data_IF_217006806106
#
_entry.id   IF_217006806106
#
_cell.length_a   1.000
_cell.length_b   1.000
_cell.length_c   1.000
_cell.angle_alpha   90.00
_cell.angle_beta   90.00
_cell.angle_gamma   90.00
#
_symmetry.space_group_name_H-M   'P 1'
#
loop_
_entity.id
_entity.type
_entity.pdbx_description
1 polymer ?
#
# COMPACT_ATOMS: atom_id res chain seq x y z
N UNK A 1 -50.51 15.89 -49.64
CA UNK A 1 -50.22 15.44 -48.61
C UNK A 1 -49.41 14.31 -47.65
N UNK A 2 -48.09 14.77 -47.13
CA UNK A 2 -47.33 13.73 -47.32
C UNK A 2 -47.57 13.23 -46.05
N UNK A 3 -47.88 11.69 -45.55
CA UNK A 3 -47.85 10.90 -44.64
C UNK A 3 -47.69 11.22 -43.08
N UNK A 4 -48.61 11.17 -42.27
CA UNK A 4 -48.06 11.06 -41.12
C UNK A 4 -47.08 10.00 -39.77
N UNK A 5 -47.00 8.81 -41.31
CA UNK A 5 -46.25 7.62 -40.78
C UNK A 5 -44.52 7.93 -40.76
N UNK A 6 -44.17 9.06 -41.76
CA UNK A 6 -42.84 9.40 -41.71
C UNK A 6 -42.12 10.44 -40.54
N UNK A 7 -43.51 10.67 -40.25
CA UNK A 7 -42.95 11.82 -38.91
C UNK A 7 -42.76 11.09 -37.51
N UNK A 8 -43.81 9.60 -37.32
CA UNK A 8 -43.51 8.88 -36.53
C UNK A 8 -42.35 7.97 -36.21
N UNK A 9 -41.76 7.51 -37.97
CA UNK A 9 -40.97 6.66 -37.52
C UNK A 9 -39.40 7.50 -37.05
N UNK A 10 -39.34 8.94 -37.49
CA UNK A 10 -38.33 9.61 -37.10
C UNK A 10 -38.37 9.77 -35.62
N UNK A 11 -39.60 9.72 -35.02
CA UNK A 11 -39.62 10.25 -33.22
C UNK A 11 -39.05 8.37 -32.98
N UNK A 12 -39.68 7.59 -33.50
CA UNK A 12 -38.79 6.40 -32.55
C UNK A 12 -37.79 5.74 -32.54
N UNK A 13 -36.95 6.70 -34.18
CA UNK A 13 -35.32 6.10 -34.15
C UNK A 13 -34.93 7.02 -33.84
N UNK A 14 -35.00 7.99 -32.90
CA UNK A 14 -34.51 8.93 -32.30
C UNK A 14 -34.62 8.37 -31.06
N UNK A 15 -35.57 8.30 -30.30
CA UNK A 15 -35.83 7.37 -29.18
C UNK A 15 -35.39 6.19 -28.70
N UNK A 16 -34.73 5.26 -29.74
CA UNK A 16 -33.94 4.15 -29.78
C UNK A 16 -32.52 4.09 -29.70
N UNK A 17 -32.01 5.22 -30.42
CA UNK A 17 -30.74 6.19 -30.12
C UNK A 17 -30.18 7.03 -28.54
N UNK A 18 -31.29 6.92 -28.04
CA UNK A 18 -31.31 7.38 -26.79
C UNK A 18 -30.70 6.60 -25.65
N UNK A 19 -31.43 5.73 -25.36
CA UNK A 19 -31.42 4.54 -24.63
C UNK A 19 -30.50 3.47 -24.91
N UNK A 20 -28.97 3.35 -25.66
CA UNK A 20 -28.13 3.39 -26.19
C UNK A 20 -26.74 4.35 -25.52
N UNK A 21 -27.03 5.06 -24.13
CA UNK A 21 -26.17 5.59 -23.47
C UNK A 21 -25.24 4.54 -22.55
N UNK A 22 -23.80 4.10 -23.09
CA UNK A 22 -22.97 3.06 -22.32
C UNK A 22 -23.56 2.99 -20.59
N UNK A 23 -23.89 2.22 -19.76
CA UNK A 23 -24.19 2.56 -18.67
C UNK A 23 -22.28 2.46 -18.20
N UNK A 24 -22.30 3.98 -17.90
CA UNK A 24 -20.99 4.02 -17.57
C UNK A 24 -20.77 3.25 -16.37
N UNK A 25 -19.81 2.33 -16.17
CA UNK A 25 -19.47 1.56 -15.68
C UNK A 25 -18.60 2.23 -14.12
N UNK A 26 -19.27 1.71 -13.08
CA UNK A 26 -18.49 3.09 -11.80
C UNK A 26 -16.95 2.16 -12.01
N UNK A 27 -15.95 3.20 -11.80
CA UNK A 27 -14.33 3.04 -11.65
C UNK A 27 -14.90 2.48 -9.74
N UNK A 28 -13.68 1.59 -9.57
CA UNK A 28 -13.59 0.76 -8.28
C UNK A 28 -12.28 0.89 -8.15
N UNK A 29 -12.63 2.11 -7.04
CA UNK A 29 -11.24 2.76 -5.64
C UNK A 29 -10.97 1.61 -4.85
N UNK A 30 -10.13 0.27 -5.16
CA UNK A 30 -9.69 -0.21 -3.52
C UNK A 30 -9.19 0.12 -2.22
N UNK A 31 -9.26 0.65 -1.33
CA UNK A 31 -8.74 1.14 -0.29
C UNK A 31 -7.71 -0.04 0.58
N UNK A 32 -6.92 -0.47 0.69
CA UNK A 32 -6.31 -0.89 2.12
C UNK A 32 -5.40 0.06 2.83
N UNK A 33 -5.67 -0.22 4.01
CA UNK A 33 -4.86 0.64 5.04
C UNK A 33 -4.00 -0.28 5.98
N UNK A 34 -4.18 -1.13 5.60
CA UNK A 34 -3.46 -2.03 6.65
C UNK A 34 -4.22 -2.60 7.39
N UNK A 35 -3.62 -4.19 7.91
CA UNK A 35 -4.45 -4.82 8.61
C UNK A 35 -4.41 -4.84 10.25
N UNK A 36 -3.12 -4.05 10.82
CA UNK A 36 -2.66 -4.31 12.21
C UNK A 36 -3.49 -3.59 13.09
N UNK A 37 -4.39 -2.93 12.55
CA UNK A 37 -5.68 -1.93 13.31
C UNK A 37 -6.73 -1.89 12.57
N UNK A 38 -7.60 -2.63 12.87
CA UNK A 38 -8.77 -2.98 11.91
C UNK A 38 -9.71 -1.61 12.20
N UNK A 39 -10.01 -0.75 10.97
CA UNK A 39 -10.63 0.46 10.62
C UNK A 39 -12.20 -0.22 10.07
N UNK A 40 -13.37 0.32 10.57
CA UNK A 40 -14.47 -0.42 10.04
C UNK A 40 -14.94 0.05 7.98
N UNK A 41 -15.45 -0.65 7.70
CA UNK A 41 -15.61 -0.06 6.57
C UNK A 41 -16.26 1.36 5.66
N UNK A 42 -16.96 1.05 6.52
CA UNK A 42 -17.43 2.41 6.52
C UNK A 42 -16.67 3.89 6.47
N UNK A 43 -16.05 3.67 7.86
CA UNK A 43 -15.01 4.59 8.09
C UNK A 43 -14.09 4.75 7.00
N UNK A 44 -13.32 3.55 6.91
CA UNK A 44 -12.45 3.87 5.36
C UNK A 44 -13.06 4.48 4.25
N UNK A 45 -14.70 4.21 3.57
CA UNK A 45 -14.74 4.59 2.72
C UNK A 45 -15.64 6.33 2.65
N UNK A 46 -15.67 6.61 4.34
CA UNK A 46 -16.18 8.30 4.15
C UNK A 46 -14.78 8.89 4.18
N UNK A 47 -13.74 8.15 4.91
CA UNK A 47 -12.34 8.88 4.55
C UNK A 47 -11.61 9.35 3.43
N UNK A 48 -12.29 8.51 2.64
CA UNK A 48 -11.82 8.65 1.28
C UNK A 48 -12.94 9.06 0.00
N UNK A 49 -14.00 9.58 0.72
CA UNK A 49 -15.39 10.21 -0.19
C UNK A 49 -14.96 11.34 -1.13
N UNK A 50 -14.76 12.32 -0.10
CA UNK A 50 -14.42 13.29 -1.25
C UNK A 50 -13.35 13.55 -2.25
N UNK A 51 -12.24 12.74 -2.26
CA UNK A 51 -11.65 12.40 -3.14
C UNK A 51 -11.78 11.61 -4.01
N UNK A 52 -12.98 10.51 -4.42
CA UNK A 52 -13.59 9.79 -5.10
C UNK A 52 -14.63 10.48 -5.49
N UNK A 53 -15.41 11.69 -5.03
CA UNK A 53 -16.62 12.91 -5.81
C UNK A 53 -15.36 13.73 -6.47
N UNK A 54 -14.36 13.70 -6.35
CA UNK A 54 -13.45 15.03 -7.60
C UNK A 54 -13.06 13.84 -8.46
N UNK A 55 -12.60 12.57 -7.75
CA UNK A 55 -12.22 11.73 -8.78
C UNK A 55 -13.58 11.62 -10.21
N UNK A 56 -14.52 11.43 -9.74
CA UNK A 56 -15.71 11.03 -10.93
C UNK A 56 -15.54 12.11 -11.74
N UNK A 57 -15.32 13.29 -10.87
CA UNK A 57 -15.92 14.68 -11.98
C UNK A 57 -14.33 14.92 -12.67
N UNK A 58 -13.48 14.23 -12.35
CA UNK A 58 -12.25 14.42 -13.49
C UNK A 58 -12.50 13.56 -14.55
N UNK A 59 -13.04 12.44 -13.89
CA UNK A 59 -12.95 11.30 -15.31
C UNK A 59 -14.32 11.01 -15.43
N UNK A 60 -14.73 11.99 -15.19
CA UNK A 60 -16.06 11.86 -16.22
C UNK A 60 -17.24 10.57 -16.12
N UNK A 61 -16.56 10.13 -15.04
CA UNK A 61 -17.12 8.39 -14.20
C UNK A 61 -17.29 8.50 -13.14
N UNK A 62 -18.47 7.81 -12.47
CA UNK A 62 -18.90 7.62 -11.13
C UNK A 62 -17.14 6.66 -10.54
N UNK A 63 -16.84 7.33 -9.49
CA UNK A 63 -15.50 6.41 -8.53
C UNK A 63 -16.62 6.40 -7.49
N UNK A 64 -16.50 5.00 -7.04
CA UNK A 64 -17.27 4.08 -5.66
C UNK A 64 -15.67 3.48 -4.78
N UNK A 65 -15.96 3.84 -3.61
CA UNK A 65 -15.10 3.38 -3.17
C UNK A 65 -15.48 1.91 -2.04
N UNK A 66 -14.04 1.17 -2.49
CA UNK A 66 -14.16 -0.38 -2.15
C UNK A 66 -12.98 -0.75 -0.80
N UNK A 67 -13.68 -0.77 0.42
CA UNK A 67 -12.65 -1.12 1.65
C UNK A 67 -12.01 -2.74 1.34
N UNK A 68 -10.84 -2.98 1.49
CA UNK A 68 -10.54 -4.39 1.53
C UNK A 68 -9.39 -4.37 2.96
N UNK A 69 -9.79 -5.26 3.43
CA UNK A 69 -9.68 -5.44 4.81
C UNK A 69 -8.70 -6.41 5.09
N UNK A 70 -8.22 -7.22 4.00
CA UNK A 70 -7.66 -8.29 4.52
C UNK A 70 -6.17 -7.83 3.32
N UNK A 71 -4.88 -8.49 3.28
CA UNK A 71 -3.80 -9.08 2.31
C UNK A 71 -4.38 -10.09 1.40
N UNK A 72 -5.04 -11.60 1.80
CA UNK A 72 -5.38 -12.44 0.63
C UNK A 72 -6.30 -11.57 -0.43
N UNK A 73 -7.42 -10.58 0.04
CA UNK A 73 -8.77 -10.73 -0.92
C UNK A 73 -8.06 -9.48 -1.26
N UNK A 74 -7.35 -8.35 -0.77
CA UNK A 74 -6.35 -7.65 -2.25
C UNK A 74 -5.75 -7.75 -3.02
N UNK A 75 -4.56 -9.33 -2.78
CA UNK A 75 -3.94 -9.84 -3.66
C UNK A 75 -4.79 -10.42 -4.81
N UNK A 76 -5.53 -10.92 -4.14
CA UNK A 76 -6.61 -11.44 -5.83
C UNK A 76 -7.36 -10.40 -6.42
N UNK A 77 -7.79 -9.71 -5.71
CA UNK A 77 -8.38 -8.08 -6.59
C UNK A 77 -7.62 -7.63 -7.32
N UNK A 78 -6.12 -7.14 -6.79
CA UNK A 78 -5.47 -7.29 -7.61
C UNK A 78 -4.95 -7.58 -8.94
N UNK A 79 -4.69 -8.96 -8.57
CA UNK A 79 -4.45 -10.28 -9.36
C UNK A 79 -5.55 -10.14 -10.65
N UNK A 80 -6.78 -10.44 -10.31
CA UNK A 80 -7.78 -10.70 -11.28
C UNK A 80 -7.88 -8.71 -12.11
N UNK A 81 -7.18 -7.86 -12.20
CA UNK A 81 -7.87 -6.84 -11.98
C UNK A 81 -8.76 -6.22 -11.60
N UNK A 82 -9.55 -6.35 -10.96
CA UNK A 82 -10.75 -5.82 -10.55
C UNK A 82 -11.19 -4.89 -10.07
N UNK A 83 -9.82 -3.70 -9.80
CA UNK A 83 -10.03 -2.42 -9.24
C UNK A 83 -8.78 -1.71 -10.08
N UNK A 84 -9.92 -0.43 -10.91
CA UNK A 84 -9.48 0.52 -11.84
C UNK A 84 -8.20 1.34 -10.54
N UNK A 85 -8.87 1.54 -9.54
CA UNK A 85 -7.61 2.27 -8.68
C UNK A 85 -7.74 1.59 -7.36
N UNK A 86 -6.03 1.70 -6.44
CA UNK A 86 -5.96 1.60 -5.95
C UNK A 86 -5.12 1.89 -4.83
N UNK A 87 -5.80 2.24 -3.37
CA UNK A 87 -4.95 2.66 -2.19
C UNK A 87 -3.89 1.45 -2.06
N UNK A 88 -3.22 1.29 -1.61
CA UNK A 88 -2.31 -0.24 -1.14
C UNK A 88 -1.39 -0.38 0.02
N UNK A 89 -1.60 -1.00 0.82
CA UNK A 89 -0.12 -1.15 2.09
C UNK A 89 -0.73 -2.43 1.95
N UNK A 90 0.21 -3.23 2.24
CA UNK A 90 1.83 -3.32 1.91
C UNK A 90 2.35 -3.15 0.85
N UNK A 91 3.98 -2.75 0.69
CA UNK A 91 4.21 -2.51 -1.09
C UNK A 91 4.49 -3.48 -1.64
N UNK A 92 4.81 -4.96 -1.00
CA UNK A 92 5.36 -5.74 -1.65
C UNK A 92 3.71 -6.50 -2.64
N UNK A 93 2.57 -6.10 -2.05
CA UNK A 93 1.39 -6.58 -3.02
C UNK A 93 1.48 -5.50 -3.89
N UNK A 94 1.57 -4.38 -3.89
CA UNK A 94 1.88 -3.07 -4.73
C UNK A 94 2.82 -3.76 -6.02
N UNK A 95 4.14 -4.00 -5.62
CA UNK A 95 4.91 -4.42 -6.83
C UNK A 95 4.78 -5.44 -7.26
N UNK A 96 3.81 -6.46 -6.51
CA UNK A 96 3.25 -7.72 -7.33
C UNK A 96 2.67 -7.31 -8.41
N UNK A 97 1.85 -6.43 -8.00
CA UNK A 97 0.52 -6.26 -8.99
C UNK A 97 0.82 -5.58 -9.99
N UNK A 98 2.22 -4.57 -9.89
CA UNK A 98 2.95 -3.80 -10.84
C UNK A 98 3.58 -4.98 -12.00
N UNK A 99 4.13 -5.75 -11.56
CA UNK A 99 5.01 -6.71 -12.11
C UNK A 99 4.44 -7.69 -13.24
N UNK A 100 3.00 -8.69 -11.87
CA UNK A 100 2.54 -9.18 -12.64
C UNK A 100 0.84 -8.86 -13.45
N UNK A 101 0.28 -8.20 -12.69
CA UNK A 101 -1.27 -7.58 -12.90
C UNK A 101 -1.07 -6.52 -14.34
N UNK A 102 -0.03 -5.33 -14.42
CA UNK A 102 0.37 -4.86 -15.49
C UNK A 102 -0.01 -3.16 -14.61
N UNK A 103 -0.66 -3.44 -13.80
CA UNK A 103 -0.87 -1.36 -12.64
C UNK A 103 0.68 -0.78 -12.98
N UNK A 104 -0.24 0.41 -12.92
CA UNK A 104 1.02 1.67 -12.69
C UNK A 104 1.14 2.42 -11.76
N UNK A 105 2.49 2.85 -10.97
CA UNK A 105 2.43 3.49 -9.92
C UNK A 105 1.76 4.59 -10.52
N UNK A 106 0.97 5.14 -9.89
CA UNK A 106 0.61 6.43 -9.57
C UNK A 106 0.98 7.86 -8.72
N UNK A 107 1.17 7.46 -7.78
CA UNK A 107 1.99 8.21 -6.61
C UNK A 107 2.04 7.42 -5.35
N UNK A 108 3.25 7.92 -4.43
CA UNK A 108 3.27 7.48 -2.92
C UNK A 108 3.25 8.37 -1.98
N UNK A 109 2.46 7.69 -0.81
CA UNK A 109 1.68 8.90 0.52
C UNK A 109 2.72 9.59 1.16
N UNK A 110 3.31 11.04 1.06
CA UNK A 110 4.26 11.76 1.74
C UNK A 110 4.15 11.01 3.44
N UNK A 111 5.43 11.13 3.57
CA UNK A 111 5.81 10.82 5.32
C UNK A 111 5.59 8.88 5.33
N UNK A 112 5.53 8.20 4.14
CA UNK A 112 5.86 7.08 4.24
C UNK A 112 6.68 6.23 3.51
N UNK A 113 7.90 7.30 3.22
CA UNK A 113 8.55 6.69 1.91
C UNK A 113 10.13 6.42 2.33
N UNK A 114 10.37 6.29 3.98
CA UNK A 114 11.46 6.00 4.52
C UNK A 114 10.82 5.05 5.59
N UNK A 115 9.86 4.13 5.45
CA UNK A 115 9.79 3.04 6.45
C UNK A 115 10.87 1.89 6.28
N UNK A 116 11.32 1.73 7.76
CA UNK A 116 12.81 0.68 7.74
C UNK A 116 12.20 -0.31 8.98
N UNK A 117 13.02 -1.31 8.68
CA UNK A 117 12.56 -2.59 9.44
C UNK A 117 13.99 -2.01 10.33
N UNK A 118 13.97 -2.16 11.83
CA UNK A 118 15.32 -1.54 13.25
C UNK A 118 15.04 -3.30 13.98
N UNK A 119 16.49 -3.26 14.06
CA UNK A 119 16.43 -4.58 14.62
C UNK A 119 17.23 -4.10 15.85
N UNK A 120 16.21 -5.12 17.01
CA UNK A 120 16.14 -4.60 18.50
C UNK A 120 17.13 -5.82 19.00
N UNK A 121 17.81 -5.22 19.96
CA UNK A 121 18.78 -6.57 20.56
C UNK A 121 18.81 -5.47 22.29
N UNK A 122 18.68 -6.83 23.10
CA UNK A 122 19.24 -6.28 24.70
C UNK A 122 20.59 -5.21 24.67
N UNK A 123 20.21 -4.15 25.59
CA UNK A 123 21.86 -3.70 26.00
C UNK A 123 23.29 -5.05 26.44
N UNK A 124 22.81 -5.90 27.08
CA UNK A 124 23.82 -7.23 27.12
C UNK A 124 23.99 -7.81 26.08
N UNK A 125 23.24 -7.70 24.91
CA UNK A 125 23.92 -8.38 23.86
C UNK A 125 25.23 -8.37 23.42
N UNK A 126 25.66 -9.76 23.08
CA UNK A 126 26.94 -10.00 22.08
C UNK A 126 26.82 -9.32 20.50
N UNK A 127 25.71 -9.10 20.13
CA UNK A 127 25.64 -9.61 18.75
C UNK A 127 26.13 -7.63 18.57
N UNK A 128 26.24 -7.85 17.67
CA UNK A 128 27.17 -6.74 16.95
C UNK A 128 26.67 -6.13 15.68
N UNK A 129 26.59 -7.08 14.55
CA UNK A 129 26.20 -6.76 13.43
C UNK A 129 24.75 -8.29 12.67
N UNK A 130 24.14 -7.75 11.83
CA UNK A 130 23.31 -8.81 11.05
C UNK A 130 24.26 -9.92 10.62
N UNK A 131 25.27 -10.50 10.90
CA UNK A 131 26.33 -11.54 10.33
C UNK A 131 25.65 -12.41 11.57
N UNK A 132 26.03 -11.51 12.70
CA UNK A 132 25.67 -12.59 14.00
C UNK A 132 24.75 -12.83 14.09
N UNK A 133 23.52 -13.10 13.63
CA UNK A 133 22.47 -13.92 13.94
C UNK A 133 22.76 -14.75 12.81
N UNK A 134 23.37 -15.42 12.38
CA UNK A 134 23.75 -17.01 11.93
C UNK A 134 22.95 -17.90 12.80
N UNK A 135 22.34 -18.61 12.53
CA UNK A 135 22.07 -19.82 13.20
C UNK A 135 20.52 -19.37 14.44
N UNK A 136 20.55 -17.76 14.97
CA UNK A 136 19.92 -17.38 15.90
C UNK A 136 18.80 -17.26 15.92
N UNK A 137 17.88 -17.16 17.13
CA UNK A 137 16.43 -16.91 16.50
C UNK A 137 15.88 -15.04 17.08
N UNK A 138 14.65 -14.80 16.00
CA UNK A 138 14.78 -13.35 15.53
C UNK A 138 12.93 -13.43 15.75
N UNK A 139 12.57 -12.40 16.59
CA UNK A 139 11.30 -11.98 16.61
C UNK A 139 10.82 -11.25 15.45
N UNK A 140 9.62 -11.21 14.81
CA UNK A 140 9.13 -10.49 13.61
C UNK A 140 7.77 -10.45 13.82
N UNK A 141 7.18 -9.40 13.07
CA UNK A 141 5.83 -9.30 13.13
C UNK A 141 5.52 -9.93 11.92
N UNK A 142 4.29 -10.19 11.79
CA UNK A 142 3.53 -10.70 10.98
C UNK A 142 4.24 -11.34 9.40
N UNK A 143 4.50 -12.77 9.18
CA UNK A 143 4.83 -13.22 8.33
C UNK A 143 5.13 -12.63 7.03
N UNK A 144 3.67 -12.18 6.65
CA UNK A 144 3.53 -11.37 5.47
C UNK A 144 3.39 -10.05 5.28
N UNK A 145 3.71 -9.67 6.51
CA UNK A 145 4.33 -7.94 7.05
C UNK A 145 5.41 -7.20 6.02
N UNK A 146 5.07 -6.24 5.32
CA UNK A 146 6.13 -5.50 4.92
C UNK A 146 7.56 -5.72 5.51
N UNK A 147 7.34 -5.54 7.18
CA UNK A 147 8.47 -5.48 7.64
C UNK A 147 9.56 -6.76 8.09
N UNK A 148 8.39 -7.99 7.63
CA UNK A 148 9.34 -9.24 7.47
C UNK A 148 9.89 -9.48 6.27
N UNK A 149 8.86 -8.90 5.25
CA UNK A 149 9.98 -9.20 4.22
C UNK A 149 11.16 -8.52 4.22
N UNK A 150 11.06 -7.23 4.70
CA UNK A 150 12.45 -5.96 4.85
C UNK A 150 13.17 -7.14 5.50
N UNK A 151 13.14 -7.45 6.94
CA UNK A 151 13.97 -8.69 7.72
C UNK A 151 14.64 -9.09 7.26
N UNK A 152 13.82 -10.38 5.98
CA UNK A 152 14.06 -11.20 5.73
C UNK A 152 15.41 -10.37 4.19
N UNK A 153 14.73 -9.89 3.30
CA UNK A 153 16.02 -9.35 2.69
C UNK A 153 17.22 -8.38 3.41
N UNK A 154 17.35 -8.13 4.46
CA UNK A 154 18.39 -7.70 5.30
C UNK A 154 19.03 -8.77 5.11
N UNK A 155 18.49 -9.54 5.68
CA UNK A 155 19.35 -10.54 6.39
C UNK A 155 20.09 -11.69 5.50
N UNK A 156 19.50 -11.88 3.87
CA UNK A 156 20.06 -12.02 2.32
C UNK A 156 21.27 -11.15 2.44
N UNK A 157 21.02 -10.22 2.41
CA UNK A 157 22.14 -8.99 2.25
C UNK A 157 23.60 -9.26 3.19
N UNK A 158 23.41 -9.38 4.44
CA UNK A 158 24.50 -9.55 5.27
C UNK A 158 24.50 -11.24 5.33
N UNK A 159 23.83 -12.56 5.52
CA UNK A 159 24.25 -13.79 5.23
C UNK A 159 24.36 -14.29 4.28
N UNK A 160 23.97 -14.07 3.28
CA UNK A 160 24.10 -14.35 1.81
C UNK A 160 22.84 -16.06 2.05
N UNK A 161 24.00 -16.99 1.55
CA UNK A 161 23.17 -18.34 1.94
C UNK A 161 22.31 -18.91 3.31
N UNK A 162 23.94 -18.23 4.04
CA UNK A 162 23.33 -18.48 5.74
C UNK A 162 21.92 -17.85 6.09
N UNK A 163 21.80 -16.65 5.68
CA UNK A 163 20.12 -16.15 5.72
C UNK A 163 18.76 -17.28 6.35
N UNK A 164 18.57 -18.23 5.84
CA UNK A 164 17.84 -19.70 6.04
C UNK A 164 18.43 -20.29 7.08
N UNK A 165 19.39 -20.34 8.16
CA UNK A 165 19.64 -21.03 9.23
C UNK A 165 18.57 -19.86 10.42
N UNK A 166 17.96 -18.42 10.05
CA UNK A 166 17.71 -17.91 11.20
C UNK A 166 15.98 -18.44 11.37
N UNK A 167 16.07 -18.80 12.96
CA UNK A 167 15.00 -19.27 13.02
C UNK A 167 14.07 -18.43 13.30
N UNK A 168 12.99 -17.70 12.63
CA UNK A 168 11.88 -16.86 12.74
C UNK A 168 10.58 -16.87 14.18
N UNK A 169 10.54 -16.33 15.09
CA UNK A 169 9.10 -16.24 16.09
C UNK A 169 8.29 -14.78 15.36
N UNK A 170 7.07 -15.54 14.95
CA UNK A 170 6.35 -14.23 14.43
C UNK A 170 5.22 -14.11 15.24
N UNK A 171 4.47 -13.04 15.42
CA UNK A 171 3.76 -11.93 15.92
C UNK A 171 2.58 -11.04 15.50
N UNK A 172 1.42 -11.45 15.34
CA UNK A 172 0.93 -10.42 14.65
C UNK A 172 0.74 -8.79 14.80
N UNK A 173 1.34 -8.39 15.57
CA UNK A 173 1.91 -7.10 16.21
C UNK A 173 3.21 -6.71 16.50
N UNK A 174 3.43 -5.34 15.75
CA UNK A 174 5.28 -4.76 16.46
C UNK A 174 5.10 -4.46 17.49
N UNK A 175 4.79 -4.28 18.27
CA UNK A 175 4.65 -4.03 19.64
C UNK A 175 4.60 -4.84 20.59
N UNK A 176 4.72 -6.28 20.30
CA UNK A 176 4.63 -7.55 21.36
C UNK A 176 6.33 -7.87 20.45
N UNK A 177 6.86 -7.83 19.66
CA UNK A 177 8.35 -7.85 19.45
C UNK A 177 9.43 -7.80 20.26
N UNK A 178 9.23 -6.60 20.58
CA UNK A 178 10.11 -6.38 22.32
C UNK A 178 9.92 -7.38 23.60
N UNK A 179 8.66 -7.81 23.97
CA UNK A 179 8.79 -8.57 24.69
C UNK A 179 9.49 -10.30 24.86
N UNK A 180 9.52 -10.41 23.58
CA UNK A 180 10.45 -11.71 22.76
C UNK A 180 12.14 -11.34 23.32
N UNK A 181 12.05 -10.34 23.27
CA UNK A 181 13.32 -10.20 23.28
C UNK A 181 14.14 -10.04 24.34
N UNK A 182 13.17 -9.26 25.32
CA UNK A 182 13.26 -8.77 27.00
C UNK A 182 13.30 -10.71 27.64
N UNK A 183 12.59 -11.00 27.15
CA UNK A 183 12.39 -12.69 27.68
C UNK A 183 13.69 -13.60 27.05
N UNK A 184 14.23 -13.29 26.08
CA UNK A 184 15.34 -14.01 26.21
C UNK A 184 14.49 -15.36 25.15
N UNK A 185 13.69 -15.19 24.63
CA UNK A 185 12.94 -16.26 23.79
C UNK A 185 13.18 -16.09 22.10
N UNK A 186 13.68 -14.98 22.11
CA UNK A 186 14.97 -14.60 21.24
C UNK A 186 16.16 -13.65 21.26
N UNK A 187 16.74 -13.67 20.01
CA UNK A 187 18.27 -13.21 20.24
C UNK A 187 18.41 -12.25 19.82
N UNK A 188 17.33 -11.70 18.97
CA UNK A 188 16.83 -10.34 18.16
C UNK A 188 15.85 -9.99 18.17
N UNK A 189 14.80 -9.11 17.90
CA UNK A 189 13.73 -8.74 17.47
C UNK A 189 13.57 -7.60 16.05
N UNK A 190 12.46 -7.74 15.79
CA UNK A 190 12.18 -6.90 14.56
C UNK A 190 11.11 -5.48 14.36
N UNK A 191 11.00 -4.42 14.49
CA UNK A 191 10.18 -3.78 14.14
C UNK A 191 10.08 -2.19 13.35
N UNK A 192 9.37 -2.00 13.02
CA UNK A 192 9.34 -0.68 11.66
C UNK A 192 8.26 0.41 12.64
N UNK A 193 7.74 -0.11 13.62
CA UNK A 193 6.98 0.89 13.85
C UNK A 193 8.11 1.86 14.88
N UNK A 194 8.09 3.25 14.78
CA UNK A 194 8.77 4.40 15.51
C UNK A 194 8.40 4.48 16.92
N UNK A 195 7.44 4.01 17.56
CA UNK A 195 6.67 4.43 18.60
C UNK A 195 7.53 3.26 19.82
N UNK A 196 7.72 1.79 18.82
CA UNK A 196 8.38 0.62 19.54
C UNK A 196 9.57 0.69 19.75
N UNK A 197 10.27 1.27 18.28
CA UNK A 197 11.52 1.44 18.54
C UNK A 197 12.12 2.55 19.53
N UNK A 198 11.50 3.59 19.48
CA UNK A 198 11.52 4.81 20.67
C UNK A 198 11.76 4.39 22.26
N UNK A 199 10.67 3.45 22.22
CA UNK A 199 10.34 2.67 23.87
C UNK A 199 11.11 1.70 24.16
N UNK A 200 12.32 1.05 23.33
CA UNK A 200 12.74 0.02 23.00
C UNK A 200 14.37 1.08 23.91
N UNK A 201 14.38 1.67 22.72
CA UNK A 201 15.98 2.68 23.44
C UNK A 201 15.46 3.41 24.60
N UNK A 202 14.56 3.88 25.41
CA UNK A 202 14.33 4.19 26.45
C UNK A 202 14.70 4.10 27.68
N UNK A 203 13.98 2.27 27.30
CA UNK A 203 14.30 1.15 28.29
C UNK A 203 15.56 0.72 27.94
N UNK A 204 16.97 1.24 27.58
CA UNK A 204 17.67 1.14 27.26
C UNK A 204 18.16 -0.19 26.44
N UNK A 205 17.22 -0.53 25.58
CA UNK A 205 17.26 -1.60 24.18
C UNK A 205 18.63 -0.72 23.36
N UNK A 206 18.99 -1.39 22.44
CA UNK A 206 20.01 -1.05 21.62
C UNK A 206 19.17 -1.47 20.07
N UNK A 207 19.53 -0.54 19.48
CA UNK A 207 19.30 -1.02 17.55
C UNK A 207 20.69 -1.65 17.01
N UNK A 208 20.54 -2.99 16.44
CA UNK A 208 21.78 -3.81 15.71
C UNK A 208 22.11 -3.45 14.47
N UNK A 209 20.66 -3.00 13.71
CA UNK A 209 20.94 -2.02 12.24
C UNK A 209 19.61 -2.29 12.01
N UNK A 210 20.10 -1.14 10.82
CA UNK A 210 18.61 -0.62 10.23
C UNK A 210 18.06 -1.18 8.63
N UNK A 211 17.01 -2.05 8.13
CA UNK A 211 16.84 -2.04 7.05
C UNK A 211 16.98 -1.10 5.81
N UNK A 212 17.09 -0.90 4.48
CA UNK A 212 17.04 -0.12 3.56
C UNK A 212 15.69 0.50 3.81
N UNK A 213 15.47 2.20 3.15
CA UNK A 213 14.00 2.39 2.97
C UNK A 213 12.97 1.39 2.28
N UNK A 214 12.24 1.61 2.55
CA UNK A 214 10.88 1.03 1.50
C UNK A 214 9.69 2.23 1.38
N UNK A 215 9.41 2.82 0.60
CA UNK A 215 8.00 3.18 0.26
C UNK A 215 6.93 1.92 0.44
N UNK A 216 5.58 2.70 1.61
CA UNK A 216 4.83 1.48 1.98
C UNK A 216 3.44 1.52 1.49
N UNK A 217 3.24 2.99 0.99
CA UNK A 217 1.83 3.20 0.59
C UNK A 217 1.50 3.85 -0.46
N UNK A 218 0.93 3.29 -1.66
CA UNK A 218 1.16 3.42 -2.87
C UNK A 218 -0.37 3.81 -3.59
N UNK A 219 -0.71 4.54 -4.56
CA UNK A 219 -2.14 4.49 -4.78
C UNK A 219 -1.38 3.89 -6.36
N UNK A 220 -1.95 3.20 -6.97
CA UNK A 220 -2.06 1.79 -8.52
C UNK A 220 -2.77 2.46 -9.34
N UNK A 221 -3.28 2.73 -10.52
CA UNK A 221 -3.97 2.74 -11.40
C UNK A 221 -4.08 1.12 -12.45
N UNK A 222 -5.03 0.73 -12.71
CA UNK A 222 -5.45 -0.43 -13.85
C UNK A 222 -5.21 -0.43 -14.94
N UNK A 223 -4.24 -1.22 -15.79
CA UNK A 223 -3.76 -1.34 -17.14
C UNK A 223 -5.17 -0.57 -17.57
N UNK A 224 -6.48 -0.80 -17.58
CA UNK A 224 -7.22 0.09 -17.94
C UNK A 224 -7.77 1.35 -18.13
N UNK A 225 -7.07 1.98 -17.40
CA UNK A 225 -6.92 3.31 -17.60
C UNK A 225 -6.17 3.96 -18.53
N UNK A 226 -7.01 4.78 -19.29
CA UNK A 226 -6.03 5.63 -20.45
C UNK A 226 -4.75 6.07 -19.80
N UNK A 227 -3.90 6.24 -21.07
CA UNK A 227 -2.39 7.35 -20.43
C UNK A 227 -3.61 8.60 -20.05
N UNK A 228 -4.40 9.36 -20.30
CA UNK A 228 -5.04 10.51 -20.24
C UNK A 228 -5.28 10.30 -18.26
N UNK A 229 -6.35 9.57 -18.32
CA UNK A 229 -6.92 9.11 -17.09
C UNK A 229 -5.78 8.99 -15.90
N UNK A 230 -4.67 8.25 -16.32
CA UNK A 230 -4.27 8.03 -14.96
C UNK A 230 -3.16 9.30 -15.12
N UNK A 231 -2.79 10.17 -16.05
CA UNK A 231 -2.18 11.50 -15.85
C UNK A 231 -3.01 12.48 -15.07
N UNK A 232 -4.15 12.08 -15.29
CA UNK A 232 -5.27 13.45 -14.59
C UNK A 232 -5.54 12.68 -13.20
N UNK A 233 -5.62 11.41 -13.25
CA UNK A 233 -5.61 10.96 -11.35
C UNK A 233 -4.54 11.36 -10.70
N UNK A 234 -2.54 11.43 -11.42
CA UNK A 234 -1.43 11.77 -10.79
C UNK A 234 -1.83 12.92 -10.17
N UNK A 235 -1.89 13.91 -11.34
CA UNK A 235 -1.78 15.39 -11.18
C UNK A 235 -2.73 16.08 -10.03
N UNK A 236 -4.04 15.56 -9.96
CA UNK A 236 -4.71 15.26 -8.93
C UNK A 236 -4.22 15.15 -7.31
N UNK A 237 -3.82 13.99 -7.58
CA UNK A 237 -3.18 13.40 -5.91
C UNK A 237 -2.27 14.53 -5.65
N UNK A 238 -1.34 14.69 -6.68
CA UNK A 238 -0.34 15.93 -6.43
C UNK A 238 -0.12 17.07 -5.85
N UNK A 239 -1.40 17.42 -6.41
CA UNK A 239 -1.73 18.38 -5.89
C UNK A 239 -2.70 18.65 -4.70
N UNK A 240 -2.80 17.76 -4.19
CA UNK A 240 -3.94 17.84 -3.23
C UNK A 240 -3.33 18.68 -1.71
N UNK A 241 -2.05 18.87 -1.06
CA UNK A 241 -1.43 19.26 -0.28
C UNK A 241 -0.95 20.78 -0.59
N UNK A 242 -1.41 21.09 -1.70
CA UNK A 242 -1.03 22.69 -2.44
C UNK A 242 -2.16 23.70 -1.86
N UNK A 243 -2.76 22.64 -1.65
CA UNK A 243 -4.59 23.88 -1.68
C UNK A 243 -5.11 23.74 -0.07
N UNK A 244 -5.68 25.05 0.20
CA UNK A 244 -6.71 24.27 1.83
C UNK A 244 -7.47 23.33 1.52
N UNK A 245 -8.47 23.93 0.39
CA UNK A 245 -9.36 22.94 0.13
C UNK A 245 -8.75 21.20 0.25
N UNK A 246 -7.64 21.01 -0.34
CA UNK A 246 -6.86 19.78 -0.59
C UNK A 246 -6.19 19.16 0.65
N UNK A 247 -5.78 20.07 1.11
CA UNK A 247 -5.77 19.22 3.32
C UNK A 247 -6.46 19.20 3.63
N UNK A 248 -7.85 19.84 3.69
CA UNK A 248 -9.02 19.38 4.52
C UNK A 248 -9.45 18.16 3.76
N UNK A 249 -9.57 17.50 2.52
CA UNK A 249 -9.57 16.45 1.77
C UNK A 249 -8.36 15.18 2.44
N UNK A 250 -7.49 15.19 2.90
CA UNK A 250 -5.92 14.40 3.14
C UNK A 250 -6.22 14.46 4.82
N UNK A 251 -7.36 15.32 5.92
CA UNK A 251 -7.15 15.39 6.74
C UNK A 251 -7.57 13.96 7.69
N UNK A 252 -8.66 13.44 7.23
CA UNK A 252 -9.48 12.03 7.61
C UNK A 252 -8.78 10.97 7.57
N UNK A 253 -7.91 11.08 6.20
CA UNK A 253 -6.66 9.98 5.89
C UNK A 253 -5.54 9.99 6.95
N UNK A 254 -5.38 11.13 7.41
CA UNK A 254 -4.45 11.24 7.88
C UNK A 254 -2.73 11.19 7.19
N UNK A 255 -3.05 11.75 5.81
CA UNK A 255 -1.84 12.14 5.05
C UNK A 255 -1.70 13.71 5.07
N UNK A 256 0.01 13.65 4.39
CA UNK A 256 0.26 14.88 4.48
C UNK A 256 0.68 15.40 2.95
N UNK A 257 -0.12 14.33 2.04
CA UNK A 257 -0.42 14.43 0.88
C UNK A 257 0.27 13.11 -0.10
N UNK A 258 0.39 13.28 -0.89
CA UNK A 258 1.35 12.32 -2.32
C UNK A 258 2.25 13.10 -2.93
N UNK A 259 3.20 11.95 -3.48
CA UNK A 259 4.74 12.61 -4.20
C UNK A 259 4.35 11.53 -5.44
N UNK A 260 5.65 12.06 -6.24
CA UNK A 260 5.74 11.06 -7.58
C UNK A 260 6.98 10.64 -6.61
N UNK A 261 6.85 9.43 -7.75
CA UNK A 261 8.22 8.11 -7.31
C UNK A 261 8.62 7.32 -8.69
N UNK A 262 9.68 7.27 -8.61
CA UNK A 262 10.25 6.47 -9.75
C UNK A 262 9.83 5.21 -9.92
N UNK A 263 8.85 4.73 -10.47
CA UNK A 263 8.60 2.71 -10.28
C UNK A 263 9.13 2.31 -10.57
N UNK A 264 10.37 2.39 -11.86
CA UNK A 264 11.35 1.27 -11.72
C UNK A 264 12.62 1.28 -10.38
N UNK A 265 12.62 1.88 -9.65
CA UNK A 265 13.08 2.36 -8.32
C UNK A 265 12.59 1.51 -7.41
N UNK A 266 10.64 1.49 -7.48
CA UNK A 266 9.93 0.70 -6.70
C UNK A 266 10.31 -1.05 -7.04
N UNK A 267 10.42 -1.20 -8.24
CA UNK A 267 10.83 -2.66 -8.85
C UNK A 267 12.19 -3.04 -8.23
N UNK A 268 12.99 -2.45 -7.90
CA UNK A 268 14.52 -2.51 -7.82
C UNK A 268 14.62 -3.37 -6.33
N UNK A 269 13.63 -2.48 -5.49
CA UNK A 269 13.23 -2.54 -4.33
C UNK A 269 12.41 -3.97 -4.01
N UNK A 270 11.51 -4.25 -5.03
CA UNK A 270 11.10 -5.44 -5.42
C UNK A 270 12.00 -6.51 -5.69
N UNK A 271 12.67 -6.61 -6.42
CA UNK A 271 13.85 -7.28 -6.24
C UNK A 271 14.79 -7.26 -5.07
N UNK A 272 14.98 -6.05 -4.65
CA UNK A 272 15.59 -6.36 -3.01
C UNK A 272 14.86 -7.33 -2.47
N UNK A 273 13.77 -7.13 -2.14
CA UNK A 273 12.42 -7.82 -1.28
C UNK A 273 12.83 -9.79 -1.85
N UNK A 274 13.02 -9.57 -2.81
CA UNK A 274 13.17 -11.11 -3.01
C UNK A 274 11.54 -11.43 -3.81
N UNK A 275 11.06 -10.42 -4.36
CA UNK A 275 9.54 -10.49 -5.61
C UNK A 275 9.81 -10.63 -6.87
#
# INVERSE_FOLDING_TARGET
MPSNFARLARGLLAAALAALAPLAHALVFAVNEGVTYRVPNEQIAAKYAAVAADLSKLLKQPVSIEPVADYPSLRRGLAERRYDLAMVHPAHLSIVAIKHSGYRLVAVTKGYTEYRASFLVRADSPLRSLADLKGQRLGAPDEDSITAWMVRASLRDALGADAGTVAYTYTRYQDAVPFFVENRLTHAGASASTSVVKAWQAQGGKLLAQSRPVPIKHVLASPALSAEQLQLVRDYLLSLDGSEDGRRKLEPMKYAGFAAYDEAELLKIGTWLGL
#
